data_IF_769255248783
#
_entry.id   IF_769255248783
#
_cell.length_a   1.000
_cell.length_b   1.000
_cell.length_c   1.000
_cell.angle_alpha   90.00
_cell.angle_beta   90.00
_cell.angle_gamma   90.00
#
_symmetry.space_group_name_H-M   'P 1'
#
loop_
_entity.id
_entity.type
_entity.pdbx_description
1 polymer ?
#
# COMPACT_ATOMS: atom_id res chain seq x y z
N UNK A 1 -76.13 9.08 -43.15
CA UNK A 1 -74.91 10.52 -42.73
C UNK A 1 -74.57 9.65 -41.77
N UNK A 2 -73.75 9.13 -41.23
CA UNK A 2 -72.63 9.17 -39.96
C UNK A 2 -72.93 8.92 -38.50
N UNK A 3 -72.55 7.66 -38.07
CA UNK A 3 -72.17 7.16 -36.64
C UNK A 3 -72.95 7.38 -35.35
N UNK A 4 -72.81 6.94 -34.43
CA UNK A 4 -73.22 6.53 -33.19
C UNK A 4 -71.62 6.58 -32.11
N UNK A 5 -71.75 6.69 -31.58
CA UNK A 5 -70.42 6.75 -30.51
C UNK A 5 -70.71 5.90 -29.52
N UNK A 6 -69.97 5.08 -29.60
CA UNK A 6 -69.41 4.19 -28.71
C UNK A 6 -69.84 4.57 -27.01
N UNK A 7 -70.00 4.55 -25.95
CA UNK A 7 -69.33 4.38 -24.80
C UNK A 7 -69.20 2.77 -24.06
N UNK A 8 -67.55 2.27 -24.74
CA UNK A 8 -67.12 1.23 -23.94
C UNK A 8 -67.06 1.33 -22.87
N UNK A 9 -67.86 0.80 -22.06
CA UNK A 9 -67.44 0.80 -20.31
C UNK A 9 -66.34 -1.16 -20.69
N UNK A 10 -65.43 -0.55 -20.18
CA UNK A 10 -64.50 -1.34 -20.02
C UNK A 10 -64.71 -2.09 -18.57
N UNK A 11 -64.96 -3.61 -18.68
CA UNK A 11 -65.03 -4.29 -17.29
C UNK A 11 -63.21 -4.26 -16.60
N UNK A 12 -63.47 -4.15 -15.96
CA UNK A 12 -62.39 -3.90 -14.94
C UNK A 12 -61.71 -5.74 -14.88
N UNK A 13 -60.96 -5.89 -15.24
CA UNK A 13 -60.36 -7.48 -15.86
C UNK A 13 -60.47 -8.66 -14.58
N UNK A 14 -61.40 -9.50 -14.68
CA UNK A 14 -62.02 -9.70 -12.92
C UNK A 14 -60.69 -10.25 -12.57
N UNK A 15 -59.47 -11.30 -13.96
CA UNK A 15 -58.34 -11.88 -13.79
C UNK A 15 -57.00 -11.26 -13.15
N UNK A 16 -57.58 -9.57 -12.92
CA UNK A 16 -56.35 -9.01 -12.30
C UNK A 16 -56.61 -8.99 -10.86
N UNK A 17 -58.04 -8.81 -10.36
CA UNK A 17 -58.38 -8.88 -9.17
C UNK A 17 -57.98 -10.41 -8.88
N UNK A 18 -58.15 -10.95 -9.63
CA UNK A 18 -58.09 -12.66 -8.56
C UNK A 18 -55.99 -13.28 -8.57
N UNK A 19 -55.86 -12.40 -9.63
CA UNK A 19 -54.06 -12.74 -9.60
C UNK A 19 -53.70 -12.37 -8.32
N UNK A 20 -54.17 -10.82 -7.94
CA UNK A 20 -53.91 -9.78 -7.09
C UNK A 20 -54.24 -10.59 -5.74
N UNK A 21 -55.26 -10.90 -5.51
CA UNK A 21 -55.98 -11.66 -4.07
C UNK A 21 -55.15 -13.16 -3.79
N UNK A 22 -54.68 -13.74 -5.04
CA UNK A 22 -53.99 -14.99 -4.70
C UNK A 22 -52.34 -14.63 -4.07
N UNK A 23 -51.88 -13.73 -4.78
CA UNK A 23 -50.78 -12.82 -4.40
C UNK A 23 -50.41 -12.28 -3.23
N UNK A 24 -51.23 -11.40 -2.85
CA UNK A 24 -52.08 -11.82 -1.72
C UNK A 24 -51.93 -12.74 -0.40
N UNK A 25 -52.73 -13.15 -1.06
CA UNK A 25 -53.06 -14.70 -0.16
C UNK A 25 -52.15 -15.84 0.18
N UNK A 26 -50.71 -15.71 -0.92
CA UNK A 26 -49.45 -16.55 -1.11
C UNK A 26 -48.35 -15.85 0.50
N UNK A 27 -48.58 -13.95 0.39
CA UNK A 27 -47.79 -13.56 0.93
C UNK A 27 -48.37 -13.47 2.68
N UNK A 28 -49.67 -13.56 2.96
CA UNK A 28 -50.25 -13.58 4.24
C UNK A 28 -50.10 -15.34 4.64
N UNK A 29 -49.88 -16.20 3.75
CA UNK A 29 -49.28 -17.50 4.24
C UNK A 29 -48.18 -17.63 5.43
N UNK A 30 -48.04 -18.17 6.78
CA UNK A 30 -46.89 -18.47 7.44
C UNK A 30 -45.68 -18.48 6.75
N UNK A 31 -45.22 -18.91 5.41
CA UNK A 31 -44.22 -19.52 5.05
C UNK A 31 -44.22 -18.26 3.69
N UNK A 32 -43.57 -16.70 4.31
CA UNK A 32 -43.56 -15.78 3.72
C UNK A 32 -41.98 -15.93 2.51
N UNK A 33 -41.65 -17.24 2.31
CA UNK A 33 -40.17 -16.57 1.53
C UNK A 33 -40.49 -18.60 0.78
N UNK A 34 -40.56 -18.04 -0.54
CA UNK A 34 -40.48 -19.46 -1.37
C UNK A 34 -39.57 -20.26 -1.58
N UNK A 35 -38.21 -19.42 -1.34
CA UNK A 35 -37.55 -20.34 -1.66
C UNK A 35 -36.80 -21.02 -0.04
N UNK A 36 -37.39 -20.56 1.43
CA UNK A 36 -36.98 -21.88 2.07
C UNK A 36 -38.32 -23.07 2.28
N UNK A 37 -37.93 -24.01 2.13
CA UNK A 37 -38.11 -25.13 2.93
C UNK A 37 -39.56 -24.72 3.79
N UNK A 38 -40.44 -24.56 4.08
CA UNK A 38 -42.23 -24.17 4.85
C UNK A 38 -41.91 -24.62 6.39
N UNK A 39 -40.81 -25.72 6.45
CA UNK A 39 -40.39 -25.83 7.95
C UNK A 39 -38.86 -26.12 7.98
N UNK A 40 -38.04 -24.65 8.30
CA UNK A 40 -36.90 -25.17 8.66
C UNK A 40 -36.71 -26.79 10.02
N UNK A 41 -36.46 -27.57 9.34
CA UNK A 41 -36.60 -28.79 10.12
C UNK A 41 -36.26 -28.26 11.51
N UNK A 42 -36.89 -28.59 12.40
CA UNK A 42 -36.40 -27.88 13.89
C UNK A 42 -34.78 -28.77 14.14
N UNK A 43 -34.52 -29.44 13.54
CA UNK A 43 -33.21 -30.56 13.46
C UNK A 43 -31.94 -29.09 13.26
N UNK A 44 -32.32 -28.65 11.95
CA UNK A 44 -31.17 -27.90 11.53
C UNK A 44 -31.41 -26.44 12.16
N UNK A 45 -32.67 -26.10 12.94
CA UNK A 45 -31.71 -24.45 14.21
C UNK A 45 -31.34 -25.80 15.32
N UNK A 46 -31.27 -26.96 15.78
CA UNK A 46 -30.22 -27.75 16.52
C UNK A 46 -29.23 -27.64 16.00
N UNK A 47 -29.03 -27.95 14.83
CA UNK A 47 -27.33 -28.15 14.31
C UNK A 47 -26.62 -26.59 14.13
N UNK A 48 -27.45 -25.71 13.83
CA UNK A 48 -26.96 -24.16 13.96
C UNK A 48 -26.46 -24.37 15.12
N UNK A 49 -27.31 -23.79 16.30
CA UNK A 49 -27.14 -23.72 17.41
C UNK A 49 -26.49 -24.65 18.28
N UNK A 50 -25.84 -25.78 17.64
CA UNK A 50 -25.25 -27.31 18.20
C UNK A 50 -23.65 -26.40 17.86
N UNK A 51 -23.86 -25.87 16.58
CA UNK A 51 -22.24 -25.48 15.93
C UNK A 51 -22.27 -23.97 16.22
N UNK A 52 -23.00 -22.89 16.61
CA UNK A 52 -23.19 -21.77 17.21
C UNK A 52 -22.47 -22.16 18.77
N UNK A 53 -22.84 -22.92 19.54
CA UNK A 53 -22.12 -23.14 20.84
C UNK A 53 -20.62 -24.02 20.95
N UNK A 54 -20.25 -24.33 19.85
CA UNK A 54 -19.14 -25.28 19.58
C UNK A 54 -17.73 -24.29 18.74
N UNK A 55 -18.28 -22.59 18.62
CA UNK A 55 -17.71 -21.73 17.87
C UNK A 55 -18.00 -20.53 19.14
N UNK A 56 -18.54 -20.91 20.07
CA UNK A 56 -18.72 -19.96 21.32
C UNK A 56 -16.60 -19.34 21.95
N UNK A 57 -16.27 -18.82 21.58
CA UNK A 57 -15.03 -18.52 22.07
C UNK A 57 -15.21 -17.66 23.64
N UNK A 58 -14.73 -18.29 24.53
CA UNK A 58 -14.46 -17.57 25.65
C UNK A 58 -13.84 -16.12 25.51
N UNK A 59 -14.68 -15.23 26.63
CA UNK A 59 -13.74 -13.91 26.81
C UNK A 59 -12.53 -13.87 26.96
N UNK A 60 -12.24 -15.12 27.79
CA UNK A 60 -10.54 -15.09 27.93
C UNK A 60 -9.78 -15.53 26.76
N UNK A 61 -10.06 -16.63 25.93
CA UNK A 61 -9.92 -16.66 24.78
C UNK A 61 -9.49 -15.72 24.06
N UNK A 62 -10.93 -14.95 23.77
CA UNK A 62 -11.15 -13.78 22.99
C UNK A 62 -9.67 -12.78 23.42
N UNK A 63 -9.92 -12.36 24.39
CA UNK A 63 -8.80 -11.41 24.83
C UNK A 63 -7.00 -11.91 24.90
N UNK A 64 -7.23 -13.25 25.11
CA UNK A 64 -5.78 -13.99 24.95
C UNK A 64 -5.01 -14.19 22.99
N UNK A 65 -6.31 -14.11 22.24
CA UNK A 65 -5.87 -14.40 20.99
C UNK A 65 -5.93 -12.75 20.73
N UNK A 66 -6.69 -11.89 20.91
CA UNK A 66 -6.15 -10.28 20.84
C UNK A 66 -4.56 -9.82 21.38
N UNK A 67 -4.65 -10.33 22.08
CA UNK A 67 -3.02 -9.98 22.90
C UNK A 67 -1.76 -10.26 21.98
N UNK A 68 -2.18 -11.65 21.63
CA UNK A 68 -1.12 -12.17 20.52
C UNK A 68 -1.22 -11.78 19.24
N UNK A 69 -2.72 -11.26 18.66
CA UNK A 69 -2.45 -10.54 17.29
C UNK A 69 -1.63 -9.50 17.11
N UNK A 70 -2.05 -8.76 18.55
CA UNK A 70 -1.38 -7.06 19.10
C UNK A 70 0.08 -7.05 19.28
N UNK A 71 0.88 -8.48 19.74
CA UNK A 71 2.02 -8.58 19.60
C UNK A 71 2.32 -8.84 18.32
N UNK A 72 1.55 -9.33 17.69
CA UNK A 72 2.29 -9.78 15.99
C UNK A 72 2.27 -8.57 15.35
N UNK A 73 0.80 -7.95 15.55
CA UNK A 73 0.97 -6.60 14.98
C UNK A 73 1.92 -5.49 15.40
N UNK A 74 2.32 -5.16 16.70
CA UNK A 74 3.03 -4.59 16.71
C UNK A 74 4.89 -5.07 16.45
N UNK A 75 4.95 -5.93 16.43
CA UNK A 75 6.05 -6.88 15.44
C UNK A 75 6.10 -6.57 14.17
N UNK A 76 5.45 -6.68 13.15
CA UNK A 76 5.25 -5.92 12.07
C UNK A 76 5.08 -4.68 12.11
N UNK A 77 4.47 -3.74 12.68
CA UNK A 77 4.36 -2.33 12.47
C UNK A 77 5.92 -1.57 13.10
N UNK A 78 6.28 -3.04 14.09
CA UNK A 78 7.87 -1.78 14.70
C UNK A 78 9.05 -1.51 13.79
N UNK A 79 8.41 -1.83 12.68
CA UNK A 79 9.45 -2.00 11.20
C UNK A 79 10.67 -3.23 11.00
N UNK A 80 10.24 -3.75 10.19
CA UNK A 80 11.52 -4.31 9.60
C UNK A 80 12.87 -3.36 9.54
N UNK A 81 13.58 -3.09 10.83
CA UNK A 81 14.84 -2.18 10.99
C UNK A 81 15.93 -2.99 10.21
N UNK A 82 15.53 -3.03 8.72
CA UNK A 82 16.95 -3.10 8.01
C UNK A 82 17.67 -1.95 8.16
N UNK A 83 18.80 -2.16 8.48
CA UNK A 83 20.37 -1.35 8.61
C UNK A 83 20.44 -1.20 7.06
N UNK A 84 19.80 -0.22 7.12
CA UNK A 84 20.32 0.49 5.40
C UNK A 84 21.92 0.84 5.22
N UNK A 85 22.05 1.20 6.52
CA UNK A 85 24.15 1.52 6.75
C UNK A 85 24.52 0.06 6.41
N UNK A 86 24.47 -0.53 6.92
CA UNK A 86 24.75 -2.08 6.85
C UNK A 86 24.77 -1.95 5.06
N UNK A 87 23.97 -2.26 4.59
CA UNK A 87 23.36 -2.67 2.89
C UNK A 87 24.36 -1.22 2.37
N UNK A 88 24.00 -0.51 2.56
CA UNK A 88 24.95 0.84 1.91
C UNK A 88 26.48 0.42 2.22
N UNK A 89 26.70 0.43 3.01
CA UNK A 89 28.61 -0.19 2.99
C UNK A 89 29.14 -1.45 2.83
N UNK A 90 27.74 -2.82 1.78
CA UNK A 90 28.43 -3.90 1.67
C UNK A 90 27.86 -3.41 -0.24
N UNK A 91 27.41 -2.24 -0.56
CA UNK A 91 27.62 -1.77 -1.88
C UNK A 91 28.61 -0.82 -2.17
N UNK A 92 28.82 0.47 -1.25
CA UNK A 92 29.44 1.36 -1.72
C UNK A 92 30.53 1.52 -0.48
N UNK A 93 31.11 0.49 0.18
CA UNK A 93 32.23 1.17 1.25
C UNK A 93 33.27 1.20 0.81
N UNK A 94 33.77 0.42 -0.45
CA UNK A 94 35.05 0.66 -1.45
C UNK A 94 35.10 1.80 -2.56
N UNK A 95 34.12 3.18 -2.22
CA UNK A 95 33.89 3.84 -3.14
C UNK A 95 33.94 5.27 -1.98
N UNK A 96 32.62 5.10 -0.74
CA UNK A 96 32.36 6.40 -0.27
C UNK A 96 32.80 6.35 1.43
N UNK A 97 32.90 7.48 1.40
CA UNK A 97 34.26 7.27 3.28
C UNK A 97 32.32 7.18 4.06
N UNK A 98 32.41 6.36 5.06
CA UNK A 98 32.10 5.52 5.86
C UNK A 98 30.91 7.12 6.79
N UNK A 99 31.58 7.93 7.01
CA UNK A 99 30.59 9.46 7.34
C UNK A 99 29.82 9.68 6.60
N UNK A 100 29.98 9.97 5.11
CA UNK A 100 28.90 10.05 4.14
C UNK A 100 27.88 8.84 4.03
N UNK A 101 28.19 7.59 4.39
CA UNK A 101 27.60 6.62 4.11
C UNK A 101 26.11 6.92 5.07
N UNK A 102 26.72 7.14 6.36
CA UNK A 102 25.99 6.90 7.39
C UNK A 102 25.29 8.30 7.59
N UNK A 103 25.88 9.48 6.72
CA UNK A 103 24.60 10.58 6.48
C UNK A 103 23.45 10.61 5.89
N UNK A 104 24.11 9.87 4.75
CA UNK A 104 22.59 9.03 3.57
C UNK A 104 21.76 8.65 3.95
N UNK A 105 22.20 7.22 5.02
CA UNK A 105 21.36 6.21 5.61
C UNK A 105 20.17 6.74 6.96
N UNK A 106 20.86 7.78 7.39
CA UNK A 106 20.11 8.94 8.83
C UNK A 106 18.89 9.91 7.81
N UNK A 107 19.55 10.19 6.93
CA UNK A 107 18.53 11.17 5.99
C UNK A 107 17.31 10.59 5.27
N UNK A 108 17.64 9.35 5.03
CA UNK A 108 16.90 8.33 4.28
C UNK A 108 15.58 8.24 4.89
N UNK A 109 16.51 7.72 6.77
CA UNK A 109 15.44 6.81 7.21
C UNK A 109 14.37 8.34 7.98
N UNK A 110 14.66 9.18 8.29
CA UNK A 110 14.36 10.65 8.10
C UNK A 110 13.53 11.17 7.46
N UNK A 111 13.45 10.78 6.02
CA UNK A 111 12.24 11.01 5.31
C UNK A 111 11.59 9.93 5.18
N UNK A 112 11.42 8.43 5.42
CA UNK A 112 10.53 8.03 5.55
C UNK A 112 9.83 7.81 7.09
N UNK A 113 10.36 7.98 8.04
CA UNK A 113 10.14 8.31 9.02
C UNK A 113 8.83 9.79 9.05
N UNK A 114 9.33 10.81 8.47
CA UNK A 114 8.31 12.13 7.86
C UNK A 114 7.42 11.62 6.94
N UNK A 115 7.48 10.58 6.04
CA UNK A 115 6.46 10.25 5.39
C UNK A 115 5.32 9.22 5.57
N UNK A 116 5.32 8.27 6.41
CA UNK A 116 4.82 7.76 7.68
C UNK A 116 4.27 8.34 8.53
N UNK A 117 4.37 9.72 9.04
CA UNK A 117 3.94 10.16 10.30
C UNK A 117 2.87 11.17 9.68
N UNK A 118 2.47 11.09 8.43
CA UNK A 118 1.82 12.13 7.09
C UNK A 118 1.89 13.46 7.38
N UNK A 119 3.08 14.23 7.59
CA UNK A 119 4.22 15.35 8.07
C UNK A 119 4.11 15.74 6.42
N UNK A 120 3.79 14.73 5.12
CA UNK A 120 3.86 15.56 3.87
C UNK A 120 3.00 15.12 3.02
N UNK A 121 1.90 16.22 3.11
CA UNK A 121 0.91 16.39 2.23
C UNK A 121 1.09 16.00 0.70
N UNK A 122 2.17 15.94 0.29
CA UNK A 122 2.36 15.12 -0.88
C UNK A 122 3.53 14.27 -0.55
N UNK A 123 3.79 13.28 -0.83
CA UNK A 123 5.20 12.62 -1.72
C UNK A 123 5.87 13.20 -2.19
N UNK A 124 7.07 13.54 -1.66
CA UNK A 124 8.17 14.55 -2.27
C UNK A 124 8.79 13.89 -3.77
N UNK A 125 8.91 14.30 -4.83
CA UNK A 125 9.23 13.93 -6.10
C UNK A 125 10.81 13.07 -5.80
N UNK A 126 11.05 12.27 -6.42
CA UNK A 126 12.36 11.53 -5.80
C UNK A 126 13.66 11.99 -6.30
N UNK A 127 13.84 13.05 -7.13
CA UNK A 127 14.46 14.15 -7.17
C UNK A 127 14.44 14.98 -5.97
N UNK A 128 13.79 14.85 -5.64
CA UNK A 128 13.61 15.78 -3.64
C UNK A 128 14.14 15.39 -2.89
N UNK A 129 13.93 13.89 -2.67
CA UNK A 129 14.28 13.25 -1.71
C UNK A 129 15.94 12.47 -1.77
N UNK A 130 16.00 12.44 -3.07
CA UNK A 130 17.81 12.35 -3.13
C UNK A 130 18.38 13.48 -3.00
N UNK A 131 17.89 14.78 -3.63
CA UNK A 131 18.53 15.95 -2.74
C UNK A 131 18.88 16.28 -1.51
N UNK A 132 17.67 15.74 -0.67
CA UNK A 132 17.57 15.90 0.58
C UNK A 132 18.59 15.02 1.24
N UNK A 133 19.29 13.99 1.25
CA UNK A 133 19.85 13.17 1.12
C UNK A 133 21.49 13.60 1.24
N UNK A 134 21.51 13.92 -0.21
CA UNK A 134 23.12 14.51 -0.27
C UNK A 134 22.89 15.90 0.11
N UNK A 135 22.34 16.96 0.70
CA UNK A 135 22.62 18.41 0.82
C UNK A 135 23.67 18.28 2.00
N UNK A 136 23.47 17.84 2.68
CA UNK A 136 24.79 17.15 4.35
C UNK A 136 26.30 16.95 3.46
N UNK A 137 26.49 16.37 2.69
CA UNK A 137 27.28 15.21 2.28
C UNK A 137 28.29 16.46 0.91
N UNK A 138 27.49 16.89 0.10
CA UNK A 138 28.35 17.13 -0.96
C UNK A 138 27.94 18.71 -1.01
N UNK A 139 28.97 19.46 -1.00
CA UNK A 139 28.92 20.65 -0.22
C UNK A 139 29.50 22.05 -1.57
N UNK A 140 29.95 21.23 -2.91
CA UNK A 140 30.33 21.87 -3.56
C UNK A 140 30.01 22.38 -4.75
N UNK A 141 28.47 21.44 -5.17
CA UNK A 141 27.55 21.55 -6.08
C UNK A 141 26.94 22.22 -6.08
N UNK A 142 25.83 23.36 -6.85
CA UNK A 142 24.51 23.80 -6.92
C UNK A 142 23.28 22.86 -6.74
N UNK A 143 22.83 23.30 -6.38
CA UNK A 143 21.36 22.21 -5.94
C UNK A 143 20.52 22.18 -7.57
N UNK A 144 20.60 23.33 -8.53
CA UNK A 144 19.70 23.05 -9.61
C UNK A 144 20.71 21.85 -10.44
N UNK A 145 22.19 21.87 -10.32
CA UNK A 145 22.80 21.03 -11.01
C UNK A 145 22.77 19.41 -10.75
N UNK A 146 22.50 19.26 -9.38
CA UNK A 146 22.05 18.08 -8.37
C UNK A 146 20.77 17.56 -8.99
N UNK A 147 20.11 18.91 -9.37
CA UNK A 147 18.96 18.04 -9.75
C UNK A 147 18.46 17.32 -11.11
N UNK A 148 19.28 18.02 -12.26
CA UNK A 148 20.33 17.85 -13.61
C UNK A 148 20.40 16.13 -13.56
N UNK A 149 21.31 16.28 -12.09
CA UNK A 149 22.08 14.64 -11.98
C UNK A 149 21.21 13.69 -11.66
N UNK A 150 20.39 14.02 -10.68
CA UNK A 150 19.13 12.51 -10.13
C UNK A 150 18.41 12.63 -11.14
N UNK A 151 17.78 13.61 -12.38
CA UNK A 151 16.30 13.02 -12.84
C UNK A 151 16.84 11.39 -13.95
N UNK A 152 18.01 10.87 -14.10
CA UNK A 152 18.00 9.77 -15.00
C UNK A 152 17.61 9.06 -13.84
N UNK A 153 18.32 8.91 -12.98
CA UNK A 153 18.05 7.55 -11.52
C UNK A 153 16.54 7.91 -11.09
N UNK A 154 15.67 9.16 -11.09
CA UNK A 154 14.65 9.38 -10.43
C UNK A 154 13.46 9.29 -11.04
N UNK A 155 13.80 9.24 -12.58
CA UNK A 155 12.42 8.79 -13.42
C UNK A 155 12.84 7.52 -14.40
N UNK A 156 13.36 6.75 -14.09
CA UNK A 156 13.70 5.44 -14.65
C UNK A 156 12.28 4.53 -14.34
N UNK A 157 11.76 4.54 -15.17
CA UNK A 157 10.11 3.62 -15.32
C UNK A 157 10.40 2.63 -15.00
N UNK A 158 11.55 1.53 -14.38
CA UNK A 158 11.35 0.39 -14.41
C UNK A 158 12.10 0.24 -12.88
N UNK A 159 11.70 -0.63 -11.76
CA UNK A 159 12.71 -0.92 -10.31
C UNK A 159 14.05 -1.32 -10.93
N UNK A 160 14.21 -1.73 -11.57
CA UNK A 160 15.02 -2.79 -12.33
C UNK A 160 16.09 -1.87 -12.75
N UNK A 161 15.56 -0.86 -13.51
CA UNK A 161 16.55 0.37 -14.51
C UNK A 161 16.81 1.57 -13.75
N UNK A 162 16.09 1.68 -12.31
CA UNK A 162 17.55 2.24 -11.11
C UNK A 162 18.04 1.53 -10.68
N UNK A 163 18.49 0.29 -10.43
CA UNK A 163 19.17 -0.30 -9.72
C UNK A 163 20.46 -0.54 -10.84
N UNK A 164 20.12 -0.41 -12.29
CA UNK A 164 20.79 -0.87 -13.19
C UNK A 164 21.69 0.46 -13.28
N UNK A 165 20.88 1.94 -13.37
CA UNK A 165 22.05 3.29 -13.46
C UNK A 165 22.50 3.50 -11.80
N UNK A 166 22.09 3.04 -10.94
CA UNK A 166 22.96 2.76 -10.10
C UNK A 166 24.45 2.45 -10.32
N UNK A 167 24.32 1.37 -10.67
CA UNK A 167 25.62 0.21 -10.87
C UNK A 167 26.57 0.98 -12.18
N UNK A 168 25.79 1.28 -13.20
CA UNK A 168 26.59 1.89 -13.94
C UNK A 168 27.15 3.16 -13.76
N UNK A 169 26.86 3.84 -12.62
CA UNK A 169 26.93 5.04 -12.12
C UNK A 169 28.33 5.23 -11.41
N UNK A 170 28.03 3.92 -10.37
CA UNK A 170 29.23 3.37 -9.90
C UNK A 170 30.77 2.60 -10.70
N UNK A 171 30.37 2.31 -11.67
CA UNK A 171 31.46 1.56 -12.85
C UNK A 171 31.83 2.85 -13.46
N UNK A 172 30.78 4.22 -13.64
CA UNK A 172 31.26 5.00 -14.53
C UNK A 172 32.16 5.87 -14.18
N UNK A 173 32.31 6.38 -12.38
CA UNK A 173 32.87 6.78 -11.94
C UNK A 173 34.05 5.95 -11.79
N UNK A 174 35.53 7.22 -11.81
CA UNK A 174 37.00 6.36 -11.87
C UNK A 174 37.30 5.64 -10.35
N UNK A 175 37.30 4.85 -10.39
CA UNK A 175 38.05 3.75 -9.13
C UNK A 175 39.39 4.93 -8.62
N UNK A 176 38.88 5.65 -7.38
CA UNK A 176 40.14 6.49 -6.81
C UNK A 176 39.32 7.04 -5.30
N UNK A 177 40.40 7.45 -4.47
CA UNK A 177 39.93 7.31 -3.46
C UNK A 177 38.50 8.59 -3.38
N UNK A 178 37.76 9.04 -2.29
CA UNK A 178 37.24 10.03 -2.16
C UNK A 178 37.74 11.03 -2.36
N UNK A 179 38.73 11.84 -1.93
CA UNK A 179 39.30 12.74 -1.86
C UNK A 179 39.72 13.25 -3.18
N UNK A 180 40.11 12.35 -3.90
CA UNK A 180 40.73 12.71 -5.04
C UNK A 180 39.63 13.01 -6.46
N UNK A 181 38.74 12.85 -6.40
CA UNK A 181 37.25 12.48 -7.18
C UNK A 181 36.65 14.07 -7.38
N UNK A 182 36.42 14.37 -8.37
CA UNK A 182 35.87 15.19 -8.88
C UNK A 182 34.65 16.04 -8.19
N UNK A 183 34.67 17.17 -7.56
CA UNK A 183 33.07 17.23 -6.70
C UNK A 183 32.13 16.75 -7.62
N UNK A 184 31.97 16.85 -8.99
CA UNK A 184 30.78 16.35 -10.28
C UNK A 184 31.01 14.24 -9.49
N UNK A 185 32.17 13.33 -9.97
CA UNK A 185 32.10 12.36 -9.38
C UNK A 185 31.68 12.33 -8.14
N UNK A 186 31.58 13.13 -6.81
CA UNK A 186 31.62 12.93 -5.84
C UNK A 186 29.65 13.05 -5.10
N UNK A 187 29.62 13.85 -6.13
CA UNK A 187 28.02 14.45 -6.34
C UNK A 187 27.19 13.26 -7.21
N UNK A 188 27.85 12.16 -8.29
CA UNK A 188 26.97 11.43 -8.99
C UNK A 188 27.14 9.83 -8.02
N UNK A 189 28.17 9.52 -7.19
CA UNK A 189 28.68 8.99 -6.28
C UNK A 189 27.14 8.97 -5.08
N UNK A 190 27.30 9.71 -4.12
CA UNK A 190 26.11 10.41 -2.83
C UNK A 190 24.86 10.48 -3.63
N UNK A 191 24.23 10.80 -5.09
CA UNK A 191 23.11 10.45 -5.73
C UNK A 191 22.61 9.00 -5.91
N UNK A 192 23.90 8.56 -6.17
CA UNK A 192 23.65 7.56 -6.56
C UNK A 192 23.35 5.90 -5.55
N UNK A 193 24.32 7.07 -4.12
CA UNK A 193 23.70 5.97 -2.47
C UNK A 193 22.46 6.47 -1.95
N UNK A 194 22.22 7.55 -2.35
CA UNK A 194 20.96 7.82 -1.83
C UNK A 194 19.57 7.45 -2.49
N UNK A 195 19.59 7.15 -4.24
CA UNK A 195 18.82 6.40 -4.74
C UNK A 195 18.53 5.18 -4.12
N UNK A 196 19.63 4.48 -3.80
CA UNK A 196 19.88 3.28 -3.38
C UNK A 196 19.34 2.68 -1.91
N UNK A 197 19.45 3.50 -1.07
CA UNK A 197 19.13 4.10 0.33
C UNK A 197 17.73 4.06 0.39
N UNK A 198 17.26 4.58 -0.26
CA UNK A 198 15.71 5.62 -0.45
C UNK A 198 15.02 4.12 -0.93
N UNK A 199 15.42 3.12 -2.13
CA UNK A 199 14.99 2.16 -2.46
C UNK A 199 14.36 1.30 -1.38
N UNK A 200 15.50 1.06 -0.49
CA UNK A 200 15.77 0.17 0.41
C UNK A 200 14.87 0.44 1.62
N UNK A 201 14.62 1.38 1.57
CA UNK A 201 13.56 1.61 2.94
C UNK A 201 12.38 2.15 1.90
N UNK A 202 11.66 2.00 1.31
CA UNK A 202 10.65 2.10 0.24
C UNK A 202 10.45 0.41 0.10
N UNK A 203 11.34 -0.32 -0.19
CA UNK A 203 11.21 -1.68 -0.09
C UNK A 203 11.03 -2.52 1.05
N UNK A 204 11.15 -2.20 2.63
CA UNK A 204 11.07 -2.69 3.65
C UNK A 204 9.15 -2.17 4.04
N UNK A 205 9.06 -1.11 3.37
CA UNK A 205 7.44 -0.59 3.54
C UNK A 205 6.60 -0.98 2.70
N UNK A 206 6.67 -1.40 1.31
CA UNK A 206 6.21 -2.12 0.36
C UNK A 206 5.72 -3.68 0.92
N UNK A 207 6.84 -4.21 1.76
CA UNK A 207 6.33 -5.79 1.98
C UNK A 207 5.81 -5.83 3.42
N UNK A 208 5.61 -4.46 4.17
CA UNK A 208 4.20 -3.83 5.01
C UNK A 208 3.11 -4.60 4.50
#
# INVERSE_FOLDING_TARGET
MVNPSSSNNHPGNPDLSKTQAELLQSVLMEQSYPWLPGSVTQSYEEDLETAGQSLEISDEEAISGWQGLSVQLDQIWAGSNVDVLALLKQKFATRLPETVLAAISDRAQQLAQQATQGLSESAQPMVAQMIACVKGTVTAIGEADLQVMARPMAFAMRSSGAEELVDATVISVRQADWDKLSALEQARLSLAAARYAIAQVETTESHD
#
